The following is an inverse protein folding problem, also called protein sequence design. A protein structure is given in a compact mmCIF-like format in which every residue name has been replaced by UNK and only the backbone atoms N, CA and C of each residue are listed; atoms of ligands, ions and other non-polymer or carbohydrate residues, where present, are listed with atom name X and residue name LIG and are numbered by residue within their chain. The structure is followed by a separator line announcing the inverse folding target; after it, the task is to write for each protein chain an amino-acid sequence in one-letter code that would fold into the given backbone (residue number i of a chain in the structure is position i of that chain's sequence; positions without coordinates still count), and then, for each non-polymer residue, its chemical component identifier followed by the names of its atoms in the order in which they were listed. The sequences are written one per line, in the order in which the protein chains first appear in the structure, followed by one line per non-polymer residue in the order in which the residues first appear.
data_IF_922517384641
#
_entry.id   IF_922517384641
#
_cell.length_a   1.000
_cell.length_b   1.000
_cell.length_c   1.000
_cell.angle_alpha   90.00
_cell.angle_beta   90.00
_cell.angle_gamma   90.00
#
_symmetry.space_group_name_H-M   'P 1'
#
loop_
_entity.id
_entity.type
_entity.pdbx_description
1 polymer ?
#
# COMPACT_ATOMS: atom_id res chain seq x y z
N UNK A 1 7.57 -7.60 -10.02
CA UNK A 1 6.18 -8.22 -10.40
C UNK A 1 5.78 -8.99 -10.20
N UNK A 2 5.70 -10.24 -9.50
CA UNK A 2 5.03 -11.64 -9.47
C UNK A 2 4.67 -10.80 -7.99
N UNK A 3 4.85 -10.33 -7.20
CA UNK A 3 4.72 -9.99 -6.12
C UNK A 3 3.53 -8.82 -6.00
N UNK A 4 3.39 -7.77 -7.06
CA UNK A 4 2.07 -7.14 -7.21
C UNK A 4 0.63 -7.62 -7.94
N UNK A 5 1.36 -8.67 -8.78
CA UNK A 5 0.67 -9.44 -9.07
C UNK A 5 -0.61 -10.39 -8.50
N UNK A 6 0.51 -11.27 -7.04
CA UNK A 6 0.06 -11.66 -6.22
C UNK A 6 -1.02 -10.91 -5.44
N UNK A 7 -0.91 -9.63 -5.23
CA UNK A 7 -1.66 -8.67 -3.87
C UNK A 7 -2.77 -8.54 -5.08
N UNK A 8 -2.62 -7.81 -6.16
CA UNK A 8 -3.55 -7.49 -6.93
C UNK A 8 -4.78 -8.55 -7.14
N UNK A 9 -4.62 -9.63 -7.37
CA UNK A 9 -5.13 -10.63 -7.91
C UNK A 9 -6.25 -11.16 -6.50
N UNK A 10 -5.49 -10.91 -5.49
CA UNK A 10 -5.78 -11.36 -4.03
C UNK A 10 -6.96 -10.06 -3.20
N UNK A 11 -6.57 -9.06 -3.83
CA UNK A 11 -7.70 -8.05 -3.60
C UNK A 11 -8.90 -7.67 -4.48
N UNK A 12 -8.25 -8.14 -5.56
CA UNK A 12 -9.53 -7.81 -6.46
C UNK A 12 -10.02 -9.03 -7.07
N UNK A 13 -9.67 -10.11 -6.13
CA UNK A 13 -10.46 -11.61 -6.19
C UNK A 13 -10.61 -12.25 -7.82
N UNK A 14 -9.53 -11.67 -8.70
CA UNK A 14 -9.64 -11.83 -10.21
C UNK A 14 -8.24 -11.54 -10.85
N UNK A 15 -8.29 -12.81 -11.32
CA UNK A 15 -6.80 -12.40 -12.35
C UNK A 15 -7.05 -11.56 -13.45
N UNK A 16 -8.30 -11.02 -14.12
CA UNK A 16 -8.59 -10.01 -15.09
C UNK A 16 -8.69 -8.76 -14.91
N UNK A 17 -9.48 -8.52 -13.30
CA UNK A 17 -9.36 -7.50 -12.83
C UNK A 17 -8.02 -7.08 -12.42
N UNK A 18 -7.25 -7.69 -12.05
CA UNK A 18 -5.54 -7.37 -11.69
C UNK A 18 -5.11 -7.18 -12.90
N UNK A 19 -5.01 -7.69 -13.72
CA UNK A 19 -4.44 -7.30 -14.76
C UNK A 19 -5.12 -6.16 -15.81
N UNK A 20 -6.06 -5.25 -15.94
CA UNK A 20 -6.69 -3.97 -15.57
C UNK A 20 -6.13 -3.51 -14.85
N UNK A 21 -5.78 -3.46 -13.74
CA UNK A 21 -5.05 -2.34 -12.69
C UNK A 21 -3.76 -2.48 -13.49
N UNK A 22 -3.23 -3.38 -13.38
CA UNK A 22 -1.24 -3.57 -13.52
C UNK A 22 -1.54 -3.02 -15.14
N UNK A 23 -2.35 -3.05 -16.07
CA UNK A 23 -2.18 -2.97 -17.51
C UNK A 23 -1.23 -3.96 -18.15
N UNK A 24 -1.85 -5.09 -18.04
CA UNK A 24 -0.94 -6.62 -17.94
C UNK A 24 -2.31 -7.13 -18.55
N UNK A 25 -2.05 -8.24 -19.46
CA UNK A 25 -2.83 -9.16 -20.01
C UNK A 25 -2.92 -10.38 -18.44
N UNK A 26 -4.00 -10.71 -18.74
CA UNK A 26 -4.66 -11.94 -17.93
C UNK A 26 -3.78 -13.47 -17.97
N UNK A 27 -3.41 -13.28 -19.13
CA UNK A 27 -2.21 -14.70 -19.05
C UNK A 27 -0.95 -13.74 -18.09
N UNK A 28 0.16 -12.85 -18.49
CA UNK A 28 0.78 -12.64 -17.88
C UNK A 28 0.76 -12.28 -16.57
N UNK A 29 -0.15 -11.83 -15.70
CA UNK A 29 -0.77 -11.96 -14.12
C UNK A 29 -0.25 -13.54 -13.90
N UNK A 30 -1.28 -14.18 -14.58
CA UNK A 30 -0.88 -15.60 -14.06
C UNK A 30 0.13 -16.01 -14.45
N UNK A 31 0.81 -16.54 -15.42
CA UNK A 31 2.16 -16.30 -15.40
C UNK A 31 3.29 -16.51 -14.34
N UNK A 32 3.08 -14.77 -14.20
CA UNK A 32 3.90 -14.33 -12.54
C UNK A 32 3.14 -14.76 -11.71
N UNK A 33 2.61 -15.06 -11.28
CA UNK A 33 1.67 -15.79 -10.09
C UNK A 33 2.29 -17.40 -10.23
N UNK A 34 2.10 -18.06 -11.24
CA UNK A 34 2.54 -19.31 -11.40
C UNK A 34 4.49 -19.46 -11.12
N UNK A 35 4.97 -18.54 -11.72
CA UNK A 35 6.20 -18.51 -11.77
C UNK A 35 6.80 -18.39 -9.96
N UNK A 36 5.78 -17.71 -9.69
CA UNK A 36 6.09 -17.17 -7.35
C UNK A 36 5.66 -18.82 -7.14
N UNK A 37 4.80 -19.29 -7.46
CA UNK A 37 4.15 -20.66 -6.90
C UNK A 37 5.26 -21.40 -7.30
N UNK A 38 5.54 -21.74 -8.49
CA UNK A 38 7.13 -22.32 -8.58
C UNK A 38 8.33 -22.66 -7.72
N UNK A 39 8.35 -21.14 -7.41
CA UNK A 39 9.71 -20.87 -6.48
C UNK A 39 9.51 -21.12 -5.59
N UNK A 40 8.45 -21.21 -4.86
CA UNK A 40 8.01 -21.41 -3.45
C UNK A 40 7.47 -22.82 -3.47
N UNK A 41 7.39 -23.61 -4.37
CA UNK A 41 7.03 -24.78 -4.11
C UNK A 41 5.66 -24.95 -3.31
N UNK A 42 4.86 -23.90 -3.86
CA UNK A 42 3.44 -24.37 -2.64
C UNK A 42 2.71 -23.14 -3.75
N UNK A 43 1.00 -23.60 -3.67
CA UNK A 43 0.04 -22.96 -4.48
C UNK A 43 -0.55 -21.73 -3.63
N UNK A 44 -0.41 -20.61 -3.85
CA UNK A 44 -0.91 -19.51 -3.45
C UNK A 44 -2.38 -19.16 -3.30
N UNK A 45 -3.35 -19.87 -4.32
CA UNK A 45 -4.49 -19.67 -5.32
C UNK A 45 -4.92 -21.43 -5.33
N UNK A 46 -6.27 -20.90 -5.00
CA UNK A 46 -7.16 -21.80 -5.67
C UNK A 46 -8.83 -21.20 -6.34
N UNK A 47 -9.08 -22.08 -7.05
CA UNK A 47 -10.68 -22.27 -7.61
C UNK A 47 -11.09 -22.59 -6.80
N UNK A 48 -12.49 -21.57 -6.49
CA UNK A 48 -13.76 -22.57 -5.80
C UNK A 48 -14.62 -21.72 -6.35
N UNK A 49 -15.43 -23.05 -7.58
CA UNK A 49 -16.54 -22.45 -8.29
C UNK A 49 -16.65 -20.96 -8.81
N UNK A 50 -16.28 -20.26 -8.61
CA UNK A 50 -16.43 -19.28 -9.95
C UNK A 50 -15.28 -17.94 -9.31
N UNK A 51 -14.76 -18.10 -8.25
CA UNK A 51 -14.13 -16.76 -7.62
C UNK A 51 -12.44 -17.66 -7.09
N UNK A 52 -11.46 -16.91 -7.30
CA UNK A 52 -10.31 -16.82 -7.22
C UNK A 52 -10.09 -16.47 -5.32
N UNK A 53 -9.45 -18.00 -4.84
CA UNK A 53 -9.51 -17.34 -3.41
C UNK A 53 -7.97 -17.65 -3.05
N UNK A 54 -7.34 -17.13 -2.04
CA UNK A 54 -6.13 -17.81 -1.65
C UNK A 54 -6.41 -18.73 -0.73
N UNK A 55 -5.20 -19.38 -0.93
CA UNK A 55 -4.85 -20.78 0.24
C UNK A 55 -4.48 -20.55 1.46
N UNK A 56 -4.19 -21.22 2.56
CA UNK A 56 -3.81 -21.13 3.56
C UNK A 56 -2.43 -20.40 3.55
N UNK A 57 -1.15 -21.00 2.52
CA UNK A 57 -0.36 -20.58 2.47
C UNK A 57 0.17 -19.34 1.70
N UNK A 58 -1.14 -18.69 1.10
CA UNK A 58 -1.19 -17.45 0.20
C UNK A 58 -1.18 -16.40 1.10
N UNK A 59 -2.49 -17.02 1.57
CA UNK A 59 -2.99 -15.50 3.15
C UNK A 59 -1.63 -15.39 3.58
N UNK A 60 -0.71 -16.02 4.26
CA UNK A 60 0.18 -16.07 5.50
C UNK A 60 1.58 -15.23 4.81
N UNK A 61 1.73 -15.92 3.26
CA UNK A 61 2.03 -14.20 2.39
C UNK A 61 2.13 -13.72 1.84
N UNK A 62 0.77 -13.46 1.43
CA UNK A 62 0.33 -12.00 1.44
C UNK A 62 0.56 -10.88 2.82
N UNK A 63 0.10 -11.80 3.84
CA UNK A 63 -0.17 -10.98 4.83
C UNK A 63 1.33 -10.33 5.16
N UNK A 64 2.74 -10.67 4.73
CA UNK A 64 3.90 -10.70 4.96
C UNK A 64 4.68 -9.68 4.09
N UNK A 65 3.71 -9.94 2.80
CA UNK A 65 4.44 -9.19 1.46
C UNK A 65 3.63 -7.97 0.91
N UNK A 66 2.34 -7.84 2.03
CA UNK A 66 1.54 -6.40 1.46
C UNK A 66 1.93 -5.23 2.01
N UNK A 67 2.93 -5.43 3.83
CA UNK A 67 3.27 -4.44 4.51
C UNK A 67 4.12 -3.71 3.57
N UNK A 68 4.95 -4.32 3.47
CA UNK A 68 6.67 -4.43 2.25
C UNK A 68 6.51 -3.87 0.75
N UNK A 69 5.39 -4.12 -0.29
CA UNK A 69 5.08 -3.92 -0.89
C UNK A 69 4.73 -2.02 -0.81
N UNK A 70 3.81 -1.56 0.76
CA UNK A 70 3.08 -0.49 0.71
C UNK A 70 4.44 0.20 1.08
N UNK A 71 5.28 0.09 1.64
CA UNK A 71 6.83 0.30 2.14
C UNK A 71 7.45 0.85 1.03
N UNK A 72 7.30 -0.02 -0.35
CA UNK A 72 8.42 0.67 -1.08
C UNK A 72 7.44 1.54 -1.66
N UNK A 73 6.28 1.25 -2.44
CA UNK A 73 5.57 2.15 -2.46
C UNK A 73 5.58 3.66 -2.27
N UNK A 74 5.16 3.96 -0.54
CA UNK A 74 5.98 5.01 -0.15
C UNK A 74 7.58 5.46 -0.49
N UNK A 75 8.53 4.77 -0.58
CA UNK A 75 9.55 4.92 -0.43
C UNK A 75 9.84 5.63 -1.91
N UNK A 76 9.18 5.10 -2.67
CA UNK A 76 9.35 5.42 -4.40
C UNK A 76 8.31 6.79 -4.37
N UNK A 77 7.13 7.27 -3.78
CA UNK A 77 6.38 8.16 -4.01
C UNK A 77 7.71 9.47 -3.33
N UNK A 78 8.23 9.03 -2.14
CA UNK A 78 9.06 9.86 -1.40
C UNK A 78 10.34 10.34 -1.99
N UNK A 79 10.58 9.51 -3.17
CA UNK A 79 12.37 9.90 -4.22
C UNK A 79 11.44 10.36 -5.02
N UNK A 80 10.02 10.25 -5.85
CA UNK A 80 9.96 11.16 -6.52
C UNK A 80 9.10 12.63 -6.31
N UNK A 81 8.59 13.01 -5.09
CA UNK A 81 8.58 14.12 -4.25
C UNK A 81 9.57 14.64 -4.33
N UNK A 82 11.02 14.34 -3.89
CA UNK A 82 11.96 15.19 -3.44
C UNK A 82 12.52 15.43 -5.18
N UNK A 83 12.30 14.97 -6.33
CA UNK A 83 12.45 15.58 -7.80
C UNK A 83 11.56 16.46 -8.26
N UNK A 84 10.53 16.85 -7.56
CA UNK A 84 9.47 18.20 -7.85
C UNK A 84 9.67 19.32 -7.15
N UNK A 85 10.70 19.23 -5.99
CA UNK A 85 10.48 20.40 -4.66
C UNK A 85 9.28 20.39 -3.81
N UNK A 86 8.80 19.25 -3.28
CA UNK A 86 7.66 18.98 -2.97
C UNK A 86 7.69 17.87 -1.84
N UNK A 87 7.06 18.28 -0.56
CA UNK A 87 7.21 16.65 -0.13
C UNK A 87 6.00 16.50 0.42
N UNK A 88 5.42 15.18 0.96
CA UNK A 88 4.41 14.79 1.94
C UNK A 88 4.40 14.55 2.87
N UNK A 89 4.27 15.66 3.92
CA UNK A 89 4.33 15.18 5.61
C UNK A 89 2.86 14.66 6.29
N UNK A 90 3.05 13.66 6.72
CA UNK A 90 2.14 13.03 7.38
C UNK A 90 2.17 13.17 8.46
N UNK A 91 1.01 13.88 9.01
CA UNK A 91 1.21 13.99 10.33
C UNK A 91 -0.42 13.37 11.51
N UNK A 92 0.05 12.34 12.34
CA UNK A 92 -0.73 11.76 13.25
C UNK A 92 -0.84 12.50 14.90
N UNK A 93 -1.76 13.17 15.05
CA UNK A 93 -2.40 13.92 16.18
C UNK A 93 -3.52 13.62 17.04
N UNK A 94 -3.01 13.57 18.44
CA UNK A 94 -4.67 13.58 19.09
C UNK A 94 -5.44 14.81 19.01
N UNK A 95 -7.19 13.94 18.95
CA UNK A 95 -7.81 15.10 18.36
C UNK A 95 -8.22 16.29 19.35
N UNK A 96 -7.30 16.21 20.28
CA UNK A 96 -7.60 17.55 21.33
C UNK A 96 -6.38 18.59 21.00
N UNK A 97 -4.94 18.00 20.61
CA UNK A 97 -3.47 18.57 20.25
C UNK A 97 -4.33 18.92 18.93
N UNK A 98 -4.31 18.43 18.10
CA UNK A 98 -5.05 18.69 16.71
C UNK A 98 -5.82 20.21 16.24
N UNK A 99 -7.08 20.03 17.07
CA UNK A 99 -7.90 21.11 17.06
C UNK A 99 -7.80 22.06 17.58
N UNK A 100 -6.99 22.28 18.47
CA UNK A 100 -6.53 23.23 19.18
C UNK A 100 -5.53 23.81 19.03
N UNK A 101 -4.37 23.18 18.78
CA UNK A 101 -3.14 23.65 18.65
C UNK A 101 -2.40 23.54 17.41
N UNK A 102 -2.63 22.20 16.37
CA UNK A 102 -2.09 22.25 15.15
C UNK A 102 -2.87 22.95 14.05
N UNK A 103 -4.17 22.60 13.85
CA UNK A 103 -5.26 23.26 13.03
C UNK A 103 -5.25 24.83 12.82
N UNK A 104 -5.24 25.51 13.49
CA UNK A 104 -4.73 27.27 13.68
C UNK A 104 -3.49 27.33 12.83
N UNK A 105 -2.26 26.57 13.22
CA UNK A 105 -0.96 27.43 12.53
C UNK A 105 -1.10 26.89 11.34
N UNK A 106 -1.36 25.53 10.95
CA UNK A 106 -1.38 24.98 9.62
C UNK A 106 -1.19 26.15 8.09
N UNK A 107 -2.30 26.99 8.40
CA UNK A 107 -2.33 28.23 7.00
C UNK A 107 -0.69 29.01 7.04
N UNK A 108 -0.45 29.12 8.21
CA UNK A 108 1.09 29.79 8.12
C UNK A 108 1.93 28.91 7.50
N UNK A 109 2.21 27.92 8.03
CA UNK A 109 2.89 26.96 7.16
C UNK A 109 2.61 26.42 6.06
N UNK A 110 1.34 26.30 5.88
CA UNK A 110 1.19 25.63 4.44
C UNK A 110 1.61 27.19 3.42
N UNK A 111 1.27 28.35 3.80
CA UNK A 111 1.95 29.39 2.89
C UNK A 111 3.66 29.51 2.93
N UNK A 112 4.40 28.93 3.50
CA UNK A 112 5.46 29.24 3.52
C UNK A 112 5.87 28.18 3.19
N UNK A 113 5.37 27.22 2.69
CA UNK A 113 5.99 25.66 2.35
C UNK A 113 4.44 24.80 1.44
N UNK A 114 4.91 25.79 0.17
CA UNK A 114 3.20 25.50 -0.51
C UNK A 114 3.34 24.12 -1.54
N UNK A 115 4.60 23.79 -1.14
CA UNK A 115 5.51 23.01 -2.28
C UNK A 115 5.17 21.37 -1.45
N UNK A 116 4.84 21.63 -0.03
CA UNK A 116 4.63 20.46 0.84
C UNK A 116 3.35 19.89 0.61
N UNK A 117 2.90 18.66 0.98
CA UNK A 117 1.50 18.37 0.75
C UNK A 117 1.66 17.43 2.12
N UNK A 118 0.32 18.17 2.47
CA UNK A 118 0.39 17.77 4.28
C UNK A 118 -1.16 17.18 4.50
N UNK A 119 -0.94 15.77 5.15
CA UNK A 119 -2.02 14.86 5.40
C UNK A 119 -1.63 15.11 6.98
N UNK A 120 -3.15 15.21 7.44
CA UNK A 120 -3.36 14.87 8.65
C UNK A 120 -4.26 13.75 9.39
N UNK A 121 -3.96 12.94 9.64
CA UNK A 121 -4.76 11.74 10.70
C UNK A 121 -5.02 12.00 11.91
N UNK A 122 -6.18 12.07 12.25
CA UNK A 122 -6.44 11.91 13.94
C UNK A 122 -6.29 10.40 14.16
N UNK A 123 -5.68 10.71 15.49
CA UNK A 123 -5.86 9.01 16.06
C UNK A 123 -6.26 8.86 17.45
N UNK A 124 -7.02 8.36 17.77
CA UNK A 124 -7.83 8.14 18.85
C UNK A 124 -7.10 6.83 19.96
N UNK A 125 -6.07 6.92 20.67
CA UNK A 125 -5.63 6.01 21.39
C UNK A 125 -4.14 5.82 21.90
N UNK A 126 -3.45 5.23 22.43
CA UNK A 126 -2.30 5.22 22.80
C UNK A 126 -1.23 5.31 21.93
N UNK A 127 0.15 6.04 21.45
CA UNK A 127 0.79 6.15 20.77
C UNK A 127 1.90 4.93 21.28
N UNK A 128 1.84 3.94 19.91
CA UNK A 128 3.23 3.44 20.14
C UNK A 128 4.38 4.04 19.19
N UNK A 129 5.91 3.97 20.42
CA UNK A 129 6.51 4.72 19.30
C UNK A 129 8.02 3.93 18.24
N UNK A 130 7.46 2.41 18.65
CA UNK A 130 8.20 1.50 18.45
C UNK A 130 7.91 0.79 17.46
N UNK A 131 6.97 1.31 16.65
CA UNK A 131 6.61 0.90 15.01
C UNK A 131 7.11 2.09 14.32
N UNK A 132 8.17 2.83 14.26
CA UNK A 132 8.72 4.03 13.80
C UNK A 132 9.90 3.33 12.40
#
# INVERSE_FOLDING_TARGET
MSLMCLEASARLRSFTAAAQELRLTQGAVSRQVQTLEGRLGVKLFTRRREALALTDAGRYYLGEVAPLLQRLERATANVMALKGRGGELSLSVGASIGSYWLIPRLPAFTREHGEITLNLGTRVGPVDFSAS
#
